data_IF_065222094552
#
_entry.id   IF_065222094552
#
_cell.length_a   1.000
_cell.length_b   1.000
_cell.length_c   1.000
_cell.angle_alpha   90.00
_cell.angle_beta   90.00
_cell.angle_gamma   90.00
#
_symmetry.space_group_name_H-M   'P 1'
#
loop_
_entity.id
_entity.type
_entity.pdbx_description
1 polymer ?
#
# COMPACT_ATOMS: atom_id res chain seq x y z
N UNK A 1 -3.57 -12.19 -26.48
CA UNK A 1 -4.00 -12.57 -25.07
C UNK A 1 -2.91 -11.87 -24.22
N UNK A 2 -2.98 -10.60 -23.90
CA UNK A 2 -1.85 -10.21 -23.14
C UNK A 2 -2.26 -10.41 -21.77
N UNK A 3 -1.72 -9.97 -20.51
CA UNK A 3 -1.70 -10.17 -19.44
C UNK A 3 -1.80 -8.49 -18.83
N UNK A 4 -2.53 -7.79 -18.23
CA UNK A 4 -3.16 -6.44 -17.72
C UNK A 4 -2.87 -6.52 -16.18
N UNK A 5 -2.00 -6.01 -15.23
CA UNK A 5 -2.18 -5.61 -13.77
C UNK A 5 -2.66 -4.32 -14.15
N UNK A 6 -3.66 -4.31 -12.59
CA UNK A 6 -4.26 -3.34 -12.23
C UNK A 6 -3.70 -3.27 -10.57
N UNK A 7 -3.61 -1.97 -10.28
CA UNK A 7 -3.21 -1.58 -8.95
C UNK A 7 -4.10 -0.05 -8.42
N UNK A 8 -3.95 0.10 -7.55
CA UNK A 8 -4.36 1.69 -7.27
C UNK A 8 -3.43 2.28 -6.41
N UNK A 9 -3.56 3.78 -6.22
CA UNK A 9 -2.39 4.55 -6.36
C UNK A 9 -2.11 4.68 -4.26
N UNK A 10 -2.36 3.42 -3.54
CA UNK A 10 -2.24 2.93 -1.94
C UNK A 10 -0.88 2.21 -2.62
N UNK A 11 -0.32 1.58 -3.57
CA UNK A 11 0.98 0.84 -3.72
C UNK A 11 2.22 1.69 -3.67
N UNK A 12 1.56 3.34 -3.61
CA UNK A 12 2.78 4.12 -3.70
C UNK A 12 3.88 3.83 -4.65
N UNK A 13 3.57 3.08 -6.10
CA UNK A 13 4.12 2.91 -7.17
C UNK A 13 3.56 3.48 -8.42
N UNK A 14 4.46 4.50 -9.49
CA UNK A 14 4.79 5.65 -10.07
C UNK A 14 4.61 4.64 -11.86
N UNK A 15 4.14 5.69 -12.71
CA UNK A 15 5.03 5.20 -14.44
C UNK A 15 6.88 4.76 -14.33
N UNK A 16 7.13 5.36 -13.62
CA UNK A 16 8.78 5.15 -13.28
C UNK A 16 8.95 3.67 -12.66
N UNK A 17 8.33 2.96 -12.50
CA UNK A 17 8.15 2.05 -11.87
C UNK A 17 7.95 0.52 -12.36
N UNK A 18 6.84 1.03 -13.23
CA UNK A 18 6.22 0.00 -14.11
C UNK A 18 5.62 0.71 -15.41
N UNK A 19 5.74 -0.03 -16.46
CA UNK A 19 5.05 0.35 -17.97
C UNK A 19 3.47 0.46 -18.52
N UNK A 20 3.26 0.28 -19.33
CA UNK A 20 1.96 0.74 -20.03
C UNK A 20 1.01 -0.78 -19.65
N UNK A 21 1.43 -2.28 -19.02
CA UNK A 21 0.95 -3.22 -18.88
C UNK A 21 0.43 -2.82 -17.54
N UNK A 22 0.79 -2.07 -16.94
CA UNK A 22 0.20 -1.99 -15.19
C UNK A 22 -0.62 -0.30 -15.64
N UNK A 23 -1.86 -0.85 -14.87
CA UNK A 23 -2.96 0.33 -15.03
C UNK A 23 -2.83 1.17 -13.44
N UNK A 24 -2.57 2.49 -13.06
CA UNK A 24 -2.40 2.72 -11.61
C UNK A 24 -3.68 2.98 -11.64
N UNK A 25 -4.85 2.92 -10.99
CA UNK A 25 -6.41 3.67 -10.37
C UNK A 25 -5.95 4.52 -9.39
N UNK A 26 -6.10 6.07 -9.38
CA UNK A 26 -5.88 6.84 -8.45
C UNK A 26 -7.49 6.29 -7.35
N UNK A 27 -6.90 6.47 -6.16
CA UNK A 27 -8.00 6.85 -5.15
C UNK A 27 -7.97 8.05 -4.93
N UNK A 28 -8.83 9.32 -5.08
CA UNK A 28 -9.44 10.56 -5.11
C UNK A 28 -8.95 10.94 -3.35
N UNK A 29 -8.02 12.40 -3.43
CA UNK A 29 -8.25 13.05 -2.32
C UNK A 29 -8.39 14.19 -2.12
N UNK A 30 -9.61 14.23 -0.80
CA UNK A 30 -10.36 15.58 -0.68
C UNK A 30 -8.96 16.48 -0.17
N UNK A 31 -8.91 17.97 -0.17
CA UNK A 31 -8.21 18.84 0.81
C UNK A 31 -8.73 20.00 0.29
N UNK A 32 -9.17 20.23 1.66
CA UNK A 32 -10.05 21.78 2.44
C UNK A 32 -11.28 21.48 1.06
N UNK A 33 -11.95 20.37 0.58
CA UNK A 33 -13.34 20.06 -0.28
C UNK A 33 -12.82 20.19 -1.60
N UNK A 34 -11.47 20.28 -1.91
CA UNK A 34 -11.22 20.15 -3.66
C UNK A 34 -10.60 18.74 -3.55
N UNK A 35 -11.23 18.20 -4.69
CA UNK A 35 -10.54 16.83 -5.34
C UNK A 35 -9.39 16.80 -6.07
N UNK A 36 -8.38 16.06 -5.55
CA UNK A 36 -7.34 15.56 -6.53
C UNK A 36 -6.99 14.30 -6.31
N UNK A 37 -6.26 13.79 -7.66
CA UNK A 37 -5.97 12.89 -8.05
C UNK A 37 -4.11 12.35 -7.59
N UNK A 38 -4.00 11.17 -7.00
CA UNK A 38 -2.55 10.93 -7.16
C UNK A 38 -2.02 10.85 -8.46
N UNK A 39 -0.49 10.76 -8.56
CA UNK A 39 0.40 10.59 -9.90
C UNK A 39 -0.66 11.60 -11.20
N UNK A 40 -1.60 12.17 -10.88
CA UNK A 40 -2.47 12.61 -12.07
C UNK A 40 -2.38 14.29 -12.32
N UNK A 41 -2.86 14.57 -11.11
CA UNK A 41 -2.64 16.28 -10.52
C UNK A 41 -2.28 16.81 -9.13
N UNK A 42 -1.76 15.63 -8.35
CA UNK A 42 -0.93 15.79 -7.28
C UNK A 42 0.15 14.76 -7.00
N UNK A 43 1.07 15.64 -6.67
CA UNK A 43 2.44 15.27 -6.30
C UNK A 43 2.76 14.58 -5.21
N UNK A 44 3.70 13.88 -4.76
CA UNK A 44 3.83 13.69 -3.12
C UNK A 44 4.26 14.98 -2.66
N UNK A 45 5.15 15.46 -3.15
CA UNK A 45 5.66 16.96 -3.01
C UNK A 45 4.09 17.95 -2.20
N UNK A 46 3.74 18.09 -3.51
CA UNK A 46 2.59 18.93 -3.63
C UNK A 46 1.31 19.10 -2.18
N UNK A 47 1.35 17.31 -2.04
CA UNK A 47 0.34 16.34 -1.00
C UNK A 47 0.90 17.39 0.43
N UNK A 48 1.93 16.72 0.50
CA UNK A 48 2.12 17.35 2.12
C UNK A 48 2.95 18.98 2.13
N UNK A 49 2.91 19.21 1.05
CA UNK A 49 2.97 21.09 1.54
C UNK A 49 0.83 21.51 1.75
N UNK A 50 0.22 20.85 0.56
CA UNK A 50 -1.05 21.42 0.87
C UNK A 50 -1.70 20.51 2.38
N UNK A 51 -0.86 19.25 2.43
CA UNK A 51 -1.28 18.67 3.73
C UNK A 51 -1.28 19.83 5.31
N UNK A 52 0.00 20.44 5.09
CA UNK A 52 0.61 21.63 6.25
C UNK A 52 -0.37 22.21 6.07
N UNK A 53 -1.15 23.27 4.98
CA UNK A 53 -1.55 24.25 5.16
C UNK A 53 -3.15 23.97 5.36
N UNK A 54 -3.36 22.36 5.06
CA UNK A 54 -5.06 22.21 5.37
C UNK A 54 -5.59 23.46 6.49
N UNK A 55 -6.92 23.21 6.50
CA UNK A 55 -7.96 23.81 7.76
C UNK A 55 -8.34 22.49 8.23
N UNK A 56 -8.48 21.43 7.65
CA UNK A 56 -9.27 20.37 8.04
C UNK A 56 -7.66 19.11 7.50
N UNK A 57 -8.12 17.74 8.63
CA UNK A 57 -7.04 16.82 7.67
C UNK A 57 -7.85 16.22 6.26
N UNK A 58 -6.71 16.22 5.11
CA UNK A 58 -7.40 15.25 4.01
C UNK A 58 -8.37 13.93 4.36
N UNK A 59 -9.08 13.88 3.69
CA UNK A 59 -9.85 12.94 3.22
C UNK A 59 -9.70 12.02 2.25
N UNK A 60 -10.24 10.57 1.87
CA UNK A 60 -9.80 9.74 0.73
C UNK A 60 -11.43 8.93 0.50
N UNK A 61 -11.71 8.86 -0.57
CA UNK A 61 -12.32 7.92 -0.80
C UNK A 61 -11.99 6.54 -1.69
N UNK A 62 -12.72 4.97 -2.29
CA UNK A 62 -12.26 4.17 -2.47
C UNK A 62 -12.02 4.89 -4.17
N UNK A 63 -11.70 3.86 -4.81
CA UNK A 63 -11.50 4.04 -6.42
C UNK A 63 -12.97 3.88 -7.05
N UNK A 64 -13.45 5.06 -7.58
CA UNK A 64 -14.90 5.28 -7.95
C UNK A 64 -15.03 3.99 -8.97
N UNK A 65 -16.44 3.36 -8.84
CA UNK A 65 -17.18 2.20 -9.65
C UNK A 65 -16.79 1.98 -10.85
N UNK A 66 -17.52 3.21 -11.65
CA UNK A 66 -17.57 3.07 -12.95
C UNK A 66 -16.04 3.47 -13.48
N UNK A 67 -15.29 3.62 -13.18
CA UNK A 67 -13.54 3.68 -13.24
C UNK A 67 -13.32 2.36 -13.22
N UNK A 68 -13.35 1.59 -12.32
CA UNK A 68 -13.25 0.17 -12.25
C UNK A 68 -13.79 -0.67 -13.22
N UNK A 69 -15.00 -0.73 -13.34
CA UNK A 69 -15.97 -1.11 -14.46
C UNK A 69 -15.47 -0.59 -15.68
N UNK A 70 -14.90 0.42 -16.21
CA UNK A 70 -14.43 0.65 -17.51
C UNK A 70 -13.28 0.03 -17.78
N UNK A 71 -12.30 -0.09 -16.69
CA UNK A 71 -10.95 -0.68 -16.96
C UNK A 71 -10.86 -1.69 -16.97
N UNK A 72 -11.93 -2.61 -16.24
CA UNK A 72 -11.73 -4.21 -16.63
C UNK A 72 -12.96 -4.35 -17.69
N UNK A 73 -13.89 -3.91 -18.23
CA UNK A 73 -14.68 -4.31 -19.51
C UNK A 73 -13.54 -3.79 -20.45
N UNK A 74 -13.05 -2.70 -20.49
CA UNK A 74 -12.20 -2.80 -21.91
C UNK A 74 -10.52 -3.78 -22.06
N UNK A 75 -10.65 -4.38 -21.16
CA UNK A 75 -9.27 -4.88 -21.25
C UNK A 75 -9.99 -6.31 -21.23
N UNK A 76 -11.14 -6.86 -20.54
CA UNK A 76 -11.79 -8.42 -20.95
C UNK A 76 -12.36 -8.40 -22.14
N UNK A 77 -12.99 -7.18 -23.22
CA UNK A 77 -13.22 -6.83 -24.58
C UNK A 77 -12.20 -6.59 -25.08
N UNK A 78 -10.87 -6.61 -24.73
CA UNK A 78 -9.48 -6.77 -25.55
C UNK A 78 -9.51 -7.86 -25.64
N UNK A 79 -9.65 -9.17 -25.18
CA UNK A 79 -9.54 -10.31 -25.08
C UNK A 79 -8.32 -10.27 -23.67
N UNK A 80 -7.72 -9.37 -23.32
CA UNK A 80 -7.15 -9.86 -22.24
C UNK A 80 -7.27 -10.76 -21.20
N UNK A 81 -6.36 -11.15 -20.09
CA UNK A 81 -6.35 -11.29 -18.58
C UNK A 81 -6.66 -9.57 -17.62
N UNK A 82 -6.72 -9.79 -16.55
CA UNK A 82 -6.66 -8.80 -16.40
C UNK A 82 -6.19 -9.89 -14.36
N UNK A 83 -5.14 -9.19 -13.58
CA UNK A 83 -4.93 -9.37 -12.51
C UNK A 83 -4.72 -7.97 -11.86
N UNK A 84 -5.67 -7.52 -11.13
CA UNK A 84 -6.31 -6.66 -10.25
C UNK A 84 -5.58 -7.11 -8.62
N UNK A 85 -4.48 -5.99 -7.91
CA UNK A 85 -4.88 -6.35 -6.86
C UNK A 85 -4.50 -4.68 -5.96
N UNK A 86 -5.18 -4.84 -5.00
CA UNK A 86 -5.62 -3.62 -3.89
C UNK A 86 -5.39 -3.68 -2.69
N UNK A 87 -5.71 -1.81 -2.29
CA UNK A 87 -5.53 -1.81 -0.99
C UNK A 87 -6.62 -2.98 0.05
N UNK A 88 -6.17 -3.53 1.07
CA UNK A 88 -6.56 -4.14 2.26
C UNK A 88 -8.15 -3.60 1.97
N UNK A 89 -9.02 -4.96 2.09
CA UNK A 89 -10.67 -4.70 2.29
C UNK A 89 -10.86 -4.27 3.51
N UNK A 90 -10.37 -4.51 4.36
CA UNK A 90 -10.45 -3.19 5.72
C UNK A 90 -10.09 -1.99 5.86
N UNK A 91 -9.49 -1.58 5.08
CA UNK A 91 -8.66 -0.33 5.34
C UNK A 91 -9.18 0.80 4.03
N UNK A 92 -9.86 0.17 2.73
CA UNK A 92 -10.76 1.00 2.00
C UNK A 92 -12.17 -0.25 1.41
N UNK A 93 -13.30 0.19 1.02
CA UNK A 93 -13.59 -0.19 -0.19
C UNK A 93 -13.32 -0.62 -1.57
N UNK A 94 -12.34 -0.43 -2.08
CA UNK A 94 -11.75 -0.23 -3.40
C UNK A 94 -11.71 -2.16 -3.67
N UNK A 95 -11.88 -3.01 -2.68
CA UNK A 95 -11.44 -4.60 -3.56
C UNK A 95 -12.79 -4.70 -3.31
N UNK A 96 -14.00 -4.31 -2.10
CA UNK A 96 -14.97 -4.70 -2.38
C UNK A 96 -16.26 -4.34 -3.83
N UNK A 97 -15.78 -2.95 -4.09
CA UNK A 97 -16.28 -2.44 -5.04
C UNK A 97 -15.75 -3.47 -6.43
N UNK A 98 -14.44 -3.57 -6.27
CA UNK A 98 -13.73 -4.15 -7.80
C UNK A 98 -14.22 -5.59 -7.84
N UNK A 99 -14.56 -6.65 -6.53
CA UNK A 99 -15.53 -7.65 -6.34
C UNK A 99 -16.70 -7.50 -7.15
N UNK A 100 -17.45 -6.41 -6.68
CA UNK A 100 -19.42 -6.48 -7.38
C UNK A 100 -18.85 -5.64 -8.72
N UNK A 101 -17.67 -5.14 -9.42
CA UNK A 101 -17.74 -5.22 -10.89
C UNK A 101 -17.74 -6.04 -11.33
N UNK A 102 -16.99 -7.17 -10.41
CA UNK A 102 -16.68 -8.13 -11.75
C UNK A 102 -17.97 -9.25 -11.63
N UNK A 103 -18.90 -9.47 -11.07
CA UNK A 103 -19.97 -9.39 -10.60
C UNK A 103 -20.71 -8.72 -12.01
N UNK A 104 -20.86 -7.52 -11.75
CA UNK A 104 -22.01 -7.26 -12.94
C UNK A 104 -21.53 -7.18 -14.60
N UNK A 105 -19.60 -7.55 -14.71
CA UNK A 105 -19.32 -7.89 -15.86
C UNK A 105 -19.49 -9.36 -15.51
N UNK A 106 -19.52 -10.67 -15.15
CA UNK A 106 -20.35 -11.74 -15.26
C UNK A 106 -22.20 -11.90 -15.70
N UNK A 107 -22.40 -11.22 -15.11
CA UNK A 107 -24.22 -10.91 -15.42
C UNK A 107 -23.72 -10.40 -16.93
N UNK A 108 -23.55 -9.17 -17.51
CA UNK A 108 -23.42 -8.83 -18.58
C UNK A 108 -22.38 -9.59 -19.95
N UNK A 109 -21.13 -9.87 -19.41
CA UNK A 109 -20.65 -10.68 -20.83
C UNK A 109 -20.31 -12.30 -20.31
N UNK A 110 -21.27 -13.35 -19.23
CA UNK A 110 -20.94 -14.37 -18.97
C UNK A 110 -19.50 -14.93 -18.36
N UNK A 111 -20.16 -16.27 -17.93
CA UNK A 111 -19.29 -16.84 -16.86
C UNK A 111 -17.83 -16.73 -17.24
N UNK A 112 -17.57 -16.53 -18.19
CA UNK A 112 -16.01 -16.42 -19.16
C UNK A 112 -15.27 -15.11 -18.22
N UNK A 113 -15.76 -14.41 -17.65
CA UNK A 113 -14.98 -13.23 -16.97
C UNK A 113 -14.06 -13.13 -15.74
N UNK A 114 -14.84 -14.50 -15.09
CA UNK A 114 -14.71 -15.16 -14.04
C UNK A 114 -12.77 -15.47 -14.08
N UNK A 115 -12.81 -16.38 -15.18
CA UNK A 115 -11.36 -16.98 -15.71
C UNK A 115 -10.50 -15.83 -16.23
N UNK A 116 -10.69 -14.89 -16.51
CA UNK A 116 -9.93 -13.71 -16.78
C UNK A 116 -10.08 -12.26 -15.93
N UNK A 117 -10.61 -12.52 -14.70
CA UNK A 117 -10.51 -11.21 -14.06
C UNK A 117 -10.36 -11.77 -12.91
N UNK A 118 -8.89 -12.24 -12.47
CA UNK A 118 -8.17 -12.30 -10.65
C UNK A 118 -8.31 -10.87 -10.39
N UNK A 119 -9.19 -11.03 -9.08
CA UNK A 119 -9.06 -9.76 -7.99
C UNK A 119 -8.89 -10.13 -6.90
N UNK A 120 -7.40 -9.31 -5.99
CA UNK A 120 -6.49 -9.93 -4.77
C UNK A 120 -6.82 -8.69 -3.59
N UNK A 121 -7.64 -9.13 -2.87
CA UNK A 121 -7.10 -8.69 -1.49
C UNK A 121 -5.46 -8.36 -0.86
N UNK A 122 -4.79 -7.56 -1.04
CA UNK A 122 -3.63 -7.81 -0.52
C UNK A 122 -3.34 -7.56 1.06
N UNK A 123 -4.10 -7.27 1.62
CA UNK A 123 -4.53 -7.44 3.32
C UNK A 123 -3.34 -6.47 3.92
N UNK A 124 -2.72 -5.64 2.95
CA UNK A 124 -1.86 -4.58 3.06
C UNK A 124 -2.09 -3.13 2.43
N UNK A 125 -1.48 -2.29 2.84
CA UNK A 125 -1.12 -1.19 2.20
C UNK A 125 0.42 -0.38 1.96
N UNK A 126 0.02 0.63 1.13
CA UNK A 126 1.56 1.86 0.76
C UNK A 126 2.80 0.84 0.37
N UNK A 127 4.15 1.13 0.64
CA UNK A 127 4.59 -0.11 0.36
C UNK A 127 4.98 -1.61 0.25
N UNK A 128 4.36 -2.15 1.11
CA UNK A 128 3.99 -3.63 1.37
C UNK A 128 2.79 -3.94 0.25
N UNK A 129 2.35 -3.49 -0.27
CA UNK A 129 1.38 -3.41 -1.45
C UNK A 129 2.00 -3.24 -2.98
N UNK A 130 2.87 -2.18 -2.24
CA UNK A 130 3.86 -2.03 -4.07
C UNK A 130 4.71 -3.41 -4.22
N UNK A 131 5.08 -4.06 -2.87
CA UNK A 131 6.02 -5.19 -2.83
C UNK A 131 5.02 -6.39 -3.43
N UNK A 132 4.15 -6.35 -2.94
CA UNK A 132 3.20 -7.60 -4.06
C UNK A 132 3.23 -7.26 -5.34
N UNK A 133 3.08 -5.58 -6.22
CA UNK A 133 2.67 -5.23 -7.35
C UNK A 133 3.96 -5.51 -8.12
N UNK A 134 5.06 -5.22 -7.48
CA UNK A 134 6.28 -5.38 -8.00
C UNK A 134 6.57 -6.87 -8.76
N UNK A 135 6.52 -7.73 -7.36
CA UNK A 135 6.58 -9.07 -7.94
C UNK A 135 5.63 -9.45 -8.77
N UNK A 136 4.19 -9.24 -8.42
CA UNK A 136 3.83 -9.69 -9.94
C UNK A 136 4.15 -9.12 -11.23
N UNK A 137 4.32 -7.71 -11.49
CA UNK A 137 4.87 -6.97 -12.77
C UNK A 137 5.85 -8.05 -13.09
N UNK A 138 7.37 -8.22 -12.39
CA UNK A 138 8.38 -9.25 -12.37
C UNK A 138 7.96 -10.40 -13.23
N UNK A 139 6.54 -11.15 -12.46
CA UNK A 139 6.40 -12.22 -13.23
C UNK A 139 5.19 -12.06 -14.27
N UNK A 140 4.72 -11.12 -14.64
CA UNK A 140 4.56 -10.74 -16.00
C UNK A 140 5.32 -10.48 -17.01
N UNK A 141 6.53 -9.42 -16.94
CA UNK A 141 7.52 -9.54 -17.70
C UNK A 141 8.09 -10.13 -17.94
N UNK A 142 8.45 -11.92 -17.73
CA UNK A 142 9.06 -13.23 -17.22
C UNK A 142 8.25 -13.79 -17.75
N UNK A 143 6.69 -13.43 -18.40
CA UNK A 143 5.66 -14.18 -19.37
C UNK A 143 4.80 -15.25 -18.57
N UNK A 144 4.78 -14.86 -17.21
CA UNK A 144 3.61 -15.82 -16.37
C UNK A 144 2.25 -15.68 -16.91
N UNK A 145 1.53 -16.22 -16.78
CA UNK A 145 0.14 -16.17 -16.79
C UNK A 145 -0.75 -15.60 -15.59
N UNK A 146 -2.40 -15.37 -15.77
CA UNK A 146 -2.66 -14.86 -14.96
C UNK A 146 -2.97 -15.65 -13.56
N UNK A 147 -3.08 -16.62 -13.99
CA UNK A 147 -3.44 -17.72 -13.07
C UNK A 147 -2.18 -18.04 -12.20
N UNK A 148 -0.95 -17.75 -12.94
CA UNK A 148 0.13 -18.54 -12.16
C UNK A 148 0.75 -16.87 -10.91
N UNK A 149 0.34 -15.83 -11.62
CA UNK A 149 0.49 -14.33 -11.21
C UNK A 149 -0.40 -14.43 -9.47
N UNK A 150 -1.71 -14.39 -9.83
CA UNK A 150 -2.57 -14.51 -9.03
C UNK A 150 -2.39 -15.65 -7.70
N UNK A 151 -1.87 -16.40 -8.20
CA UNK A 151 -1.84 -18.15 -7.23
C UNK A 151 -0.20 -17.35 -6.81
N UNK A 152 0.66 -16.67 -7.03
CA UNK A 152 1.61 -17.04 -6.54
C UNK A 152 1.58 -15.34 -5.21
N UNK A 153 0.81 -14.51 -5.97
CA UNK A 153 0.49 -13.15 -4.94
C UNK A 153 0.00 -13.75 -3.58
N UNK A 154 -1.22 -14.29 -4.15
CA UNK A 154 -2.08 -15.20 -2.99
C UNK A 154 -1.23 -15.97 -2.22
N UNK A 155 -0.19 -16.16 -2.16
CA UNK A 155 1.07 -17.43 -1.32
C UNK A 155 1.21 -16.18 -0.35
N UNK A 156 2.58 -15.10 -1.20
CA UNK A 156 2.26 -13.85 -0.50
C UNK A 156 2.11 -12.87 0.59
N UNK A 157 0.95 -13.03 -0.07
CA UNK A 157 0.01 -11.63 1.34
C UNK A 157 0.24 -12.49 2.23
N UNK A 158 -0.14 -13.70 2.94
CA UNK A 158 0.22 -13.75 4.53
C UNK A 158 1.54 -13.66 5.31
N UNK A 159 2.56 -13.85 4.26
CA UNK A 159 3.77 -14.29 4.14
C UNK A 159 4.54 -12.78 4.25
N UNK A 160 4.05 -11.40 3.79
CA UNK A 160 4.24 -10.13 3.68
C UNK A 160 4.66 -9.39 5.15
N UNK A 161 5.14 -9.03 5.64
CA UNK A 161 5.45 -8.36 7.13
C UNK A 161 5.79 -7.16 7.09
N UNK A 162 5.33 -5.99 7.89
CA UNK A 162 5.85 -4.91 7.93
C UNK A 162 5.83 -4.38 9.21
N UNK A 163 6.98 -3.58 9.16
CA UNK A 163 6.73 -2.66 10.90
C UNK A 163 6.72 -1.11 10.28
N UNK A 164 6.32 -0.46 10.89
CA UNK A 164 6.81 1.19 10.70
C UNK A 164 6.14 1.88 12.24
N UNK A 165 7.25 2.95 11.85
CA UNK A 165 7.24 4.10 13.35
C UNK A 165 5.93 5.13 12.34
N UNK A 166 4.81 5.55 13.96
CA UNK A 166 4.45 6.55 13.39
C UNK A 166 4.64 7.69 14.26
N UNK A 167 4.99 8.87 13.56
CA UNK A 167 4.73 10.60 14.38
C UNK A 167 3.59 10.77 15.44
N UNK A 168 2.47 10.34 14.92
CA UNK A 168 1.72 11.12 14.95
C UNK A 168 -0.03 9.97 14.77
N UNK A 169 -0.35 9.57 15.64
CA UNK A 169 -2.00 8.86 15.56
C UNK A 169 -3.14 9.41 15.40
N UNK A 170 -2.53 10.63 15.59
CA UNK A 170 -4.28 11.54 15.30
C UNK A 170 -4.22 11.35 13.92
N UNK A 171 -3.96 11.44 12.42
CA UNK A 171 -4.12 11.12 11.54
C UNK A 171 -4.82 9.72 11.46
N UNK A 172 -4.12 8.65 11.91
CA UNK A 172 -4.96 7.84 11.45
C UNK A 172 -6.24 7.29 12.34
N UNK A 173 -6.19 8.12 13.94
CA UNK A 173 -7.24 7.98 14.63
C UNK A 173 -8.61 8.68 14.16
N UNK A 174 -8.43 9.99 13.46
CA UNK A 174 -9.24 11.12 12.75
C UNK A 174 -9.90 10.17 11.34
N UNK A 175 -8.89 9.94 10.57
CA UNK A 175 -9.31 8.64 9.65
C UNK A 175 -9.71 7.35 9.54
N UNK A 176 -10.12 6.78 10.84
CA UNK A 176 -10.67 5.59 11.57
C UNK A 176 -9.96 4.18 10.88
N UNK A 177 -8.58 4.51 10.42
CA UNK A 177 -7.68 3.29 9.98
C UNK A 177 -7.11 2.56 11.10
N UNK A 178 -7.20 3.25 12.15
CA UNK A 178 -6.56 2.59 13.60
C UNK A 178 -7.19 1.88 14.33
N UNK A 179 -7.43 0.23 14.71
CA UNK A 179 -8.46 -0.34 15.64
C UNK A 179 -8.55 0.45 17.31
N UNK A 180 -9.49 0.11 17.80
CA UNK A 180 -9.64 1.22 18.98
C UNK A 180 -8.62 1.07 20.08
N UNK A 181 -8.68 0.32 20.22
CA UNK A 181 -7.57 -0.63 21.31
C UNK A 181 -5.89 0.39 21.09
N UNK A 182 -5.79 0.31 19.22
CA UNK A 182 -4.62 1.36 19.78
C UNK A 182 -4.42 2.96 19.82
N UNK A 183 -5.88 3.29 19.59
CA UNK A 183 -5.87 4.35 20.03
C UNK A 183 -5.69 5.52 21.05
N UNK A 184 -5.68 4.74 22.18
CA UNK A 184 -4.90 4.88 23.26
C UNK A 184 -3.66 6.20 23.84
N UNK A 185 -2.85 5.61 22.77
CA UNK A 185 -1.85 6.41 22.96
C UNK A 185 -1.72 7.98 22.15
N UNK A 186 -2.41 8.41 21.76
CA UNK A 186 -2.78 9.96 20.74
C UNK A 186 -2.70 11.03 22.58
N UNK A 187 -1.53 11.50 22.43
CA UNK A 187 -1.57 12.81 23.14
C UNK A 187 -0.35 12.70 23.77
N UNK A 188 0.92 11.49 24.14
CA UNK A 188 1.77 11.39 24.87
C UNK A 188 2.89 11.76 23.89
N UNK A 189 3.63 12.69 23.98
CA UNK A 189 4.55 13.26 23.01
C UNK A 189 5.78 12.50 22.82
N UNK A 190 6.51 11.94 23.88
CA UNK A 190 7.53 10.96 24.23
C UNK A 190 7.11 9.75 23.82
N UNK A 191 6.08 9.34 23.60
CA UNK A 191 5.57 7.89 23.06
C UNK A 191 5.49 7.89 21.55
N UNK A 192 6.39 6.94 21.12
CA UNK A 192 6.79 7.04 19.08
C UNK A 192 6.05 5.01 18.97
N UNK A 193 4.74 4.97 18.80
CA UNK A 193 4.13 3.87 18.60
C UNK A 193 4.92 3.30 17.15
N UNK A 194 5.32 1.75 17.20
CA UNK A 194 5.31 0.91 16.21
C UNK A 194 4.06 0.18 15.56
N UNK A 195 4.07 0.12 14.56
CA UNK A 195 2.54 -0.44 13.92
C UNK A 195 3.19 -1.39 13.17
N UNK A 196 2.40 -2.60 12.79
CA UNK A 196 2.27 -3.48 11.81
C UNK A 196 0.78 -3.26 11.22
N UNK A 197 0.40 -3.98 9.60
CA UNK A 197 -0.62 -4.50 9.33
C UNK A 197 -0.49 -5.91 9.37
N UNK A 198 -1.70 -5.89 9.53
CA UNK A 198 -1.84 -8.09 9.42
C UNK A 198 -3.25 -8.16 9.45
N UNK A 199 -3.50 -9.23 8.14
CA UNK A 199 -5.04 -9.57 8.06
C UNK A 199 -6.03 -8.16 7.66
N UNK A 200 -5.07 -6.94 6.88
CA UNK A 200 -5.78 -6.30 6.66
C UNK A 200 -5.86 -5.13 8.01
N UNK A 201 -5.89 -5.14 9.40
CA UNK A 201 -5.96 -4.74 10.31
C UNK A 201 -4.42 -3.76 10.86
N UNK A 202 -4.68 -2.82 11.08
CA UNK A 202 -3.67 -1.68 11.53
C UNK A 202 -3.93 -1.67 13.07
N UNK A 203 -2.30 -2.05 13.76
CA UNK A 203 -2.45 -2.16 15.62
C UNK A 203 -1.15 -1.59 15.46
N UNK A 204 -1.33 -0.80 16.77
CA UNK A 204 0.02 -0.69 16.89
C UNK A 204 0.74 -1.92 18.20
N UNK A 205 1.83 -2.36 18.37
CA UNK A 205 2.82 -3.13 18.60
C UNK A 205 3.75 -2.87 19.74
N UNK A 206 3.83 -1.47 19.44
CA UNK A 206 5.24 -2.04 20.38
C UNK A 206 4.84 0.43 21.28
N UNK A 207 5.27 1.08 21.99
CA UNK A 207 5.11 2.04 22.47
C UNK A 207 6.87 2.27 22.67
N UNK A 208 7.14 2.77 22.28
CA UNK A 208 8.97 3.17 22.16
C UNK A 208 8.77 4.53 22.53
N UNK A 209 10.03 5.08 23.71
CA UNK A 209 10.48 6.37 23.76
C UNK A 209 11.08 6.92 23.17
N UNK A 210 10.90 8.36 22.12
CA UNK A 210 11.63 8.43 21.23
C UNK A 210 12.11 8.07 19.99
N UNK A 211 12.57 8.69 18.71
CA UNK A 211 12.64 8.44 17.59
C UNK A 211 13.78 6.71 17.40
N UNK A 212 14.85 7.13 18.03
CA UNK A 212 15.91 6.55 17.83
C UNK A 212 15.18 5.07 18.66
N UNK A 213 14.55 4.78 19.75
CA UNK A 213 14.31 3.33 20.29
C UNK A 213 12.86 2.77 19.35
N UNK A 214 12.52 3.88 18.77
CA UNK A 214 11.15 2.98 17.72
C UNK A 214 11.77 2.96 16.38
N UNK A 215 12.92 3.39 15.79
CA UNK A 215 13.58 2.90 14.98
C UNK A 215 14.49 1.41 14.85
N UNK A 216 15.13 1.41 16.30
CA UNK A 216 15.77 -0.25 16.93
C UNK A 216 14.45 -0.77 16.94
N UNK A 217 13.24 -0.52 17.58
CA UNK A 217 12.42 -1.83 17.31
C UNK A 217 11.67 -2.47 15.80
N UNK A 218 11.69 -1.41 14.93
CA UNK A 218 11.44 -2.05 13.65
C UNK A 218 12.31 -3.03 13.48
N UNK A 219 13.34 -2.13 13.42
CA UNK A 219 14.63 -3.42 12.84
C UNK A 219 14.65 -4.60 13.71
N UNK A 220 14.33 -4.72 14.96
CA UNK A 220 14.76 -5.75 15.98
C UNK A 220 13.47 -7.03 15.71
N UNK A 221 12.28 -6.23 15.06
CA UNK A 221 11.13 -7.24 14.64
C UNK A 221 11.84 -7.59 14.01
N UNK A 222 11.66 -7.19 12.55
CA UNK A 222 12.94 -7.68 11.22
C UNK A 222 13.57 -8.89 11.61
N UNK A 223 14.62 -8.68 12.27
CA UNK A 223 15.91 -10.26 12.67
C UNK A 223 15.08 -10.97 13.45
N UNK A 224 13.92 -10.67 14.62
CA UNK A 224 13.18 -11.93 15.23
C UNK A 224 12.21 -12.27 14.52
N UNK A 225 12.24 -12.48 13.11
CA UNK A 225 11.46 -12.92 11.88
C UNK A 225 12.31 -13.85 11.02
N UNK A 226 11.23 -14.76 10.58
CA UNK A 226 11.77 -15.62 9.77
C UNK A 226 11.75 -15.05 8.27
N UNK A 227 12.58 -14.15 8.17
CA UNK A 227 12.93 -13.97 6.48
C UNK A 227 13.04 -14.32 5.90
N UNK A 228 12.55 -14.48 4.41
CA UNK A 228 12.74 -14.66 3.17
C UNK A 228 13.63 -14.08 2.47
N UNK A 229 15.21 -14.06 2.24
CA UNK A 229 16.03 -13.38 1.68
C UNK A 229 16.12 -13.41 0.12
N UNK A 230 15.35 -14.63 -0.38
CA UNK A 230 15.19 -14.57 -1.49
C UNK A 230 14.23 -13.89 -2.26
N UNK A 231 13.36 -13.00 -1.41
CA UNK A 231 12.55 -12.07 -1.92
C UNK A 231 13.10 -10.25 -1.08
N UNK A 232 12.76 -9.52 -2.02
CA UNK A 232 13.28 -8.28 -1.77
C UNK A 232 12.27 -7.47 -0.61
N UNK A 233 13.08 -6.35 0.32
CA UNK A 233 12.92 -5.68 1.38
C UNK A 233 12.80 -4.44 0.87
N UNK A 234 11.70 -3.41 1.44
CA UNK A 234 11.57 -2.62 0.83
C UNK A 234 11.21 -1.23 2.42
N UNK A 235 11.74 -0.25 2.36
CA UNK A 235 11.77 1.01 3.36
C UNK A 235 10.60 1.92 2.63
N UNK A 236 9.80 2.53 3.38
CA UNK A 236 8.74 3.48 2.89
C UNK A 236 8.45 4.84 3.85
N UNK A 237 8.37 6.03 3.51
CA UNK A 237 8.52 7.16 4.06
C UNK A 237 7.41 7.98 4.03
N UNK A 238 6.59 8.92 4.98
CA UNK A 238 6.30 10.33 4.66
C UNK A 238 6.51 11.29 4.46
N UNK A 239 6.15 12.22 3.65
CA UNK A 239 7.22 14.11 3.56
C UNK A 239 8.21 13.79 3.44
N UNK A 240 9.31 13.59 4.46
CA UNK A 240 10.69 14.53 4.64
C UNK A 240 11.03 12.49 4.84
N UNK A 241 12.22 12.84 3.58
CA UNK A 241 13.24 11.41 3.63
C UNK A 241 14.25 11.50 4.35
N UNK A 242 14.04 12.34 5.02
CA UNK A 242 15.29 12.43 6.47
C UNK A 242 14.99 11.45 7.27
N UNK A 243 13.52 11.15 7.52
CA UNK A 243 13.18 10.09 8.26
C UNK A 243 13.46 9.05 7.92
N UNK A 244 13.09 8.49 6.50
CA UNK A 244 13.73 7.34 5.80
C UNK A 244 15.06 7.29 5.87
N UNK A 245 15.85 8.45 5.93
CA UNK A 245 17.44 8.05 5.80
C UNK A 245 18.19 7.45 7.26
N UNK A 246 17.46 7.98 8.37
CA UNK A 246 17.72 7.70 10.17
C UNK A 246 17.11 6.30 9.80
N UNK A 247 16.04 5.83 9.57
CA UNK A 247 15.73 4.54 9.57
C UNK A 247 16.50 3.36 8.71
N UNK A 248 17.18 3.73 7.57
CA UNK A 248 18.02 3.04 6.51
C UNK A 248 19.27 2.92 7.26
N UNK A 249 19.61 4.15 7.71
CA UNK A 249 21.23 3.90 8.51
C UNK A 249 20.84 2.72 10.15
N UNK A 250 19.81 2.73 10.62
CA UNK A 250 19.57 1.98 11.20
C UNK A 250 19.47 -0.10 11.14
N UNK A 251 18.63 0.19 9.70
CA UNK A 251 18.83 -0.99 9.09
C UNK A 251 20.08 -1.61 8.77
N UNK A 252 21.26 -0.77 8.52
CA UNK A 252 22.15 -0.97 7.70
C UNK A 252 23.51 -1.83 8.91
N UNK A 253 23.25 -0.72 9.87
CA UNK A 253 23.93 -1.25 11.42
C UNK A 253 23.58 -2.38 11.99
N UNK A 254 22.25 -2.94 12.49
CA UNK A 254 21.87 -3.30 12.69
C UNK A 254 21.42 -4.76 12.34
N UNK A 255 21.16 -4.84 10.75
CA UNK A 255 20.22 -5.81 9.91
C UNK A 255 21.38 -6.17 9.22
N UNK A 256 21.11 -7.63 8.52
CA UNK A 256 21.82 -7.76 7.12
C UNK A 256 21.07 -7.94 5.96
N UNK A 257 19.47 -7.27 6.72
CA UNK A 257 18.77 -6.62 5.50
C UNK A 257 18.87 -5.54 4.12
N UNK A 258 18.62 -6.32 3.31
CA UNK A 258 19.19 -5.17 1.78
C UNK A 258 17.71 -4.50 1.76
N UNK A 259 17.82 -3.55 1.35
CA UNK A 259 16.45 -2.41 1.05
C UNK A 259 16.80 -2.34 -0.64
N UNK A 260 15.70 -3.29 -1.05
CA UNK A 260 15.70 -3.07 -3.14
C UNK A 260 15.52 -2.14 -3.32
N UNK A 261 14.26 -0.92 -2.32
CA UNK A 261 13.72 0.32 -3.03
C UNK A 261 13.21 1.25 -1.69
N UNK A 262 13.62 2.20 -1.73
CA UNK A 262 13.08 3.27 -1.18
C UNK A 262 11.99 3.90 -1.42
N UNK A 263 10.39 3.79 -1.19
CA UNK A 263 9.36 4.36 -1.83
C UNK A 263 8.80 5.51 -0.49
N UNK A 264 9.10 6.43 -1.44
CA UNK A 264 8.11 7.70 -1.24
C UNK A 264 6.63 7.44 -0.57
N UNK A 265 6.00 7.90 0.42
CA UNK A 265 4.51 6.95 0.69
C UNK A 265 3.57 8.50 -0.24
N UNK A 266 2.55 8.09 -0.90
CA UNK A 266 2.28 8.98 -1.46
C UNK A 266 0.70 9.94 -0.81
N UNK A 267 -0.07 10.42 -1.52
CA UNK A 267 -1.45 11.56 -1.13
C UNK A 267 -2.29 10.53 -0.50
N UNK A 268 -2.35 9.34 -1.03
CA UNK A 268 -3.47 8.28 -0.30
C UNK A 268 -3.37 7.32 0.42
N UNK A 269 -2.22 7.41 1.24
CA UNK A 269 -1.95 6.79 2.82
C UNK A 269 -1.29 7.80 3.16
N UNK A 270 -0.98 8.88 2.86
CA UNK A 270 -0.11 10.24 3.65
C UNK A 270 -1.33 10.73 4.50
N UNK A 271 -2.49 10.92 3.90
CA UNK A 271 -3.90 11.68 4.19
C UNK A 271 -3.98 11.00 5.61
N UNK A 272 -3.75 9.55 5.83
CA UNK A 272 -3.85 8.90 7.28
C UNK A 272 -3.03 8.69 8.01
N UNK A 273 -1.89 8.52 7.07
CA UNK A 273 -0.36 8.13 8.35
C UNK A 273 0.21 9.35 8.83
N UNK A 274 -0.31 10.72 8.22
CA UNK A 274 0.51 11.61 8.46
C UNK A 274 2.12 12.07 8.32
N UNK A 275 2.89 12.99 8.29
CA UNK A 275 4.27 13.11 7.85
C UNK A 275 5.25 12.75 9.10
N UNK A 276 6.28 12.57 8.94
CA UNK A 276 7.34 11.83 9.32
C UNK A 276 7.19 10.28 9.72
N UNK A 277 6.21 9.45 8.91
CA UNK A 277 6.15 8.38 8.85
C UNK A 277 7.86 7.47 8.51
N UNK A 278 7.74 6.26 8.81
CA UNK A 278 9.03 5.61 7.94
C UNK A 278 8.75 3.90 8.61
N UNK A 279 9.33 3.08 7.57
CA UNK A 279 8.55 1.90 8.07
C UNK A 279 9.55 0.59 7.16
N UNK A 280 9.65 -0.57 7.20
CA UNK A 280 10.26 -1.45 6.37
C UNK A 280 9.09 -2.71 6.00
N UNK A 281 9.36 -3.39 5.30
CA UNK A 281 8.53 -4.93 5.09
C UNK A 281 9.45 -5.78 4.25
N UNK A 282 9.17 -7.20 4.76
CA UNK A 282 9.94 -8.12 4.37
C UNK A 282 8.96 -9.56 3.92
N UNK A 283 9.32 -10.31 3.44
CA UNK A 283 8.68 -11.67 3.38
C UNK A 283 9.26 -12.85 4.57
N UNK A 284 8.33 -13.67 4.73
CA UNK A 284 8.57 -14.84 6.18
C UNK A 284 8.74 -16.18 4.83
N UNK A 285 9.38 -17.17 4.99
CA UNK A 285 9.45 -18.35 4.70
C UNK A 285 8.04 -18.91 4.61
#
# INVERSE_FOLDING_TARGET
>A
MALKLVIDSSADLTHADVDENVEILPIPVFIDGKEYLPFINLTNEDFYRLQKEAKELPKTVQVPFNLLYKTFKEEILKGNEVVAIFIASKLSGTFSSACAVREQLVDELGEEVRQKLFIIDSLTVTYPLGALCLEAYKMLKNGSSAKEVFERINYLVPRLKMRAFIKDLTYLKKGGRISGASAAVAGILSIKPVIKVEDGVLTTTNKERGLNNAMKRVCETALNSNIDYSLPCYLGYTSDKETGDILMSFVEKLTNIKIEKVISIGPTVGAHAGPGCTGICWFEK
#
